data_IF_212293190897
#
_entry.id   IF_212293190897
#
_cell.length_a   1.000
_cell.length_b   1.000
_cell.length_c   1.000
_cell.angle_alpha   90.00
_cell.angle_beta   90.00
_cell.angle_gamma   90.00
#
_symmetry.space_group_name_H-M   'P 1'
#
loop_
_entity.id
_entity.type
_entity.pdbx_description
1 polymer ?
#
# COMPACT_ATOMS: atom_id res chain seq x y z
N UNK A 1 -5.33 -12.59 -14.56
CA UNK A 1 -4.10 -11.79 -13.94
C UNK A 1 -4.45 -10.66 -15.23
N UNK A 2 -4.35 -9.23 -14.84
CA UNK A 2 -3.97 -7.96 -15.99
C UNK A 2 -3.74 -8.41 -17.08
N UNK A 3 -4.93 -8.22 -18.21
CA UNK A 3 -4.00 -8.28 -19.44
C UNK A 3 -2.84 -7.05 -20.14
N UNK A 4 -1.76 -8.11 -20.21
CA UNK A 4 -0.54 -7.15 -20.56
C UNK A 4 -0.62 -6.48 -21.85
N UNK A 5 -1.47 -6.97 -22.84
CA UNK A 5 -1.93 -6.63 -24.31
C UNK A 5 -2.59 -5.37 -24.55
N UNK A 6 -3.62 -4.96 -23.56
CA UNK A 6 -3.95 -3.91 -23.52
C UNK A 6 -3.35 -2.45 -23.09
N UNK A 7 -2.33 -2.75 -22.00
CA UNK A 7 -1.63 -2.14 -21.75
C UNK A 7 -0.26 -1.62 -22.42
N UNK A 8 0.25 -2.70 -23.33
CA UNK A 8 1.43 -1.95 -24.10
C UNK A 8 1.43 -1.15 -25.19
N UNK A 9 0.03 -0.75 -25.55
CA UNK A 9 -0.18 0.64 -26.55
C UNK A 9 0.07 2.07 -26.17
N UNK A 10 0.50 1.67 -24.85
CA UNK A 10 2.03 3.49 -25.02
C UNK A 10 3.20 3.31 -25.84
N UNK A 11 3.48 4.28 -26.67
CA UNK A 11 4.19 4.13 -27.40
C UNK A 11 6.08 3.71 -27.16
N UNK A 12 6.04 2.34 -26.81
CA UNK A 12 7.32 1.70 -26.59
C UNK A 12 8.01 1.89 -27.77
N UNK A 13 9.25 2.59 -27.31
CA UNK A 13 9.83 3.18 -28.68
C UNK A 13 9.81 3.88 -29.71
N UNK A 14 9.04 5.66 -29.91
CA UNK A 14 8.85 5.83 -31.17
C UNK A 14 10.47 5.52 -31.84
N UNK A 15 11.24 4.76 -32.27
CA UNK A 15 11.97 4.77 -33.30
C UNK A 15 11.55 5.39 -34.11
N UNK A 16 12.41 6.30 -34.72
CA UNK A 16 12.75 6.90 -36.10
C UNK A 16 10.93 6.77 -37.39
N UNK A 17 10.27 7.43 -37.59
CA UNK A 17 10.00 8.30 -38.90
C UNK A 17 9.08 7.79 -39.33
N UNK A 18 8.02 6.42 -38.81
CA UNK A 18 7.18 6.28 -39.50
C UNK A 18 5.62 6.28 -38.85
N UNK A 19 4.95 6.99 -39.85
CA UNK A 19 2.91 7.12 -40.00
C UNK A 19 2.59 6.74 -38.54
N UNK A 20 2.03 7.84 -38.08
CA UNK A 20 0.47 8.03 -37.38
C UNK A 20 -0.29 6.91 -37.50
N UNK A 21 -0.12 5.72 -36.09
CA UNK A 21 -1.17 4.77 -36.18
C UNK A 21 -2.40 5.54 -35.66
N UNK A 22 -3.70 4.59 -36.45
CA UNK A 22 -4.91 5.19 -36.05
C UNK A 22 -4.83 5.04 -34.37
N UNK A 23 -5.73 6.21 -33.73
CA UNK A 23 -5.46 6.05 -32.48
C UNK A 23 -6.49 4.97 -31.81
N UNK A 24 -5.84 3.86 -31.92
CA UNK A 24 -6.74 2.61 -30.64
C UNK A 24 -6.91 3.72 -29.40
N UNK A 25 -8.12 3.20 -28.80
CA UNK A 25 -8.66 3.88 -27.61
C UNK A 25 -7.44 3.09 -26.42
N UNK A 26 -6.81 3.97 -25.81
CA UNK A 26 -6.02 3.32 -24.96
C UNK A 26 -6.52 3.07 -23.80
N UNK A 27 -6.35 1.45 -23.13
CA UNK A 27 -7.22 0.79 -22.20
C UNK A 27 -6.54 1.21 -20.79
N UNK A 28 -7.14 1.92 -20.39
CA UNK A 28 -6.73 2.17 -18.79
C UNK A 28 -6.12 0.52 -17.97
N UNK A 29 -5.20 1.24 -17.47
CA UNK A 29 -4.38 -0.22 -16.48
C UNK A 29 -5.37 -0.49 -15.40
N UNK A 30 -6.41 0.05 -14.92
CA UNK A 30 -7.60 -0.36 -14.11
C UNK A 30 -8.25 -1.18 -14.83
N UNK A 31 -9.12 -0.79 -16.16
CA UNK A 31 -9.93 -1.62 -16.71
C UNK A 31 -9.41 -2.93 -17.47
N UNK A 32 -8.15 -2.76 -17.28
CA UNK A 32 -7.21 -3.74 -17.50
C UNK A 32 -7.17 -5.01 -16.30
N UNK A 33 -7.16 -4.10 -15.45
CA UNK A 33 -6.94 -5.02 -14.08
C UNK A 33 -8.46 -5.20 -13.09
N UNK A 34 -9.40 -5.11 -13.54
CA UNK A 34 -10.34 -4.50 -13.10
C UNK A 34 -10.66 -5.53 -12.22
N UNK A 35 -10.84 -6.92 -13.09
CA UNK A 35 -11.64 -8.49 -12.57
C UNK A 35 -10.44 -9.30 -11.81
N UNK A 36 -9.40 -8.71 -11.76
CA UNK A 36 -8.41 -8.78 -10.53
C UNK A 36 -8.38 -8.22 -9.47
N UNK A 37 -8.79 -7.27 -9.81
CA UNK A 37 -9.56 -6.32 -8.25
C UNK A 37 -10.75 -6.81 -7.63
N UNK A 38 -11.47 -7.08 -8.15
CA UNK A 38 -12.98 -7.67 -8.17
C UNK A 38 -12.50 -8.67 -7.24
N UNK A 39 -11.56 -9.90 -7.92
CA UNK A 39 -11.63 -11.36 -7.29
C UNK A 39 -10.63 -10.85 -6.11
N UNK A 40 -9.77 -10.13 -6.03
CA UNK A 40 -8.99 -10.39 -4.80
C UNK A 40 -9.62 -9.61 -3.85
N UNK A 41 -10.80 -8.35 -3.87
CA UNK A 41 -11.59 -8.06 -2.64
C UNK A 41 -12.32 -9.04 -2.26
N UNK A 42 -12.86 -9.92 -3.59
CA UNK A 42 -14.24 -10.69 -3.21
C UNK A 42 -13.30 -12.21 -2.03
N UNK A 43 -12.03 -12.34 -2.32
CA UNK A 43 -10.97 -13.27 -1.45
C UNK A 43 -11.09 -13.11 -0.24
N UNK A 44 -10.68 -11.33 0.18
CA UNK A 44 -10.47 -10.53 1.37
C UNK A 44 -12.05 -10.69 2.09
N UNK A 45 -13.18 -10.77 1.39
CA UNK A 45 -14.34 -10.42 2.04
C UNK A 45 -14.88 -11.72 2.67
N UNK A 46 -14.53 -12.81 1.75
CA UNK A 46 -14.33 -14.55 1.67
C UNK A 46 -13.87 -14.80 3.13
N UNK A 47 -12.49 -14.30 2.96
CA UNK A 47 -11.60 -14.57 4.26
C UNK A 47 -12.00 -13.99 5.66
N UNK A 48 -12.68 -12.35 5.61
CA UNK A 48 -12.72 -11.93 6.77
C UNK A 48 -14.40 -12.86 7.45
N UNK A 49 -15.35 -13.03 6.06
CA UNK A 49 -16.39 -13.54 6.61
C UNK A 49 -15.88 -15.19 7.31
N UNK A 50 -15.68 -15.81 7.04
CA UNK A 50 -15.26 -16.81 7.35
C UNK A 50 -14.44 -16.80 8.45
N UNK A 51 -13.33 -16.27 8.94
CA UNK A 51 -13.12 -15.71 9.91
C UNK A 51 -13.79 -15.25 11.37
N UNK A 52 -14.57 -14.71 11.00
CA UNK A 52 -15.65 -14.21 12.01
C UNK A 52 -16.77 -15.44 12.41
N UNK A 53 -17.05 -16.15 11.22
CA UNK A 53 -17.84 -17.77 11.50
C UNK A 53 -17.32 -18.48 11.79
N UNK A 54 -15.80 -18.48 12.24
CA UNK A 54 -14.95 -19.45 12.86
C UNK A 54 -15.21 -19.21 14.48
N UNK A 55 -15.70 -17.89 14.95
CA UNK A 55 -16.01 -17.62 16.49
C UNK A 55 -14.68 -17.80 17.77
N UNK A 56 -13.65 -17.71 16.72
CA UNK A 56 -12.42 -17.78 17.50
C UNK A 56 -12.63 -17.39 18.95
N UNK A 57 -12.74 -18.34 20.00
CA UNK A 57 -12.83 -17.91 21.21
C UNK A 57 -11.76 -16.84 21.97
N UNK A 58 -11.65 -15.93 21.81
CA UNK A 58 -10.44 -15.22 22.11
C UNK A 58 -10.93 -13.95 23.34
N UNK A 59 -11.07 -14.06 24.15
CA UNK A 59 -11.63 -13.08 25.07
C UNK A 59 -10.62 -11.79 24.44
N UNK A 60 -11.51 -10.57 24.31
CA UNK A 60 -10.41 -9.33 24.04
C UNK A 60 -10.24 -8.70 25.74
N UNK A 61 -9.48 -7.17 25.26
CA UNK A 61 -8.81 -6.80 26.56
C UNK A 61 -10.20 -6.04 27.20
N UNK A 62 -10.72 -5.89 28.71
CA UNK A 62 -11.41 -5.63 29.13
C UNK A 62 -12.31 -4.30 28.55
N UNK A 63 -11.02 -3.04 28.18
CA UNK A 63 -11.37 -1.90 27.63
C UNK A 63 -11.91 -1.89 26.20
N UNK A 64 -12.46 -3.33 25.56
CA UNK A 64 -12.90 -3.17 24.55
C UNK A 64 -13.70 -3.81 24.25
N UNK A 65 -14.51 -4.02 26.01
CA UNK A 65 -15.91 -4.18 26.09
C UNK A 65 -16.94 -3.74 26.88
N UNK A 66 -18.30 -3.88 25.97
CA UNK A 66 -18.96 -2.49 26.60
C UNK A 66 -19.97 -2.66 28.12
N UNK A 67 -19.55 -2.13 28.84
CA UNK A 67 -19.78 -2.09 30.26
C UNK A 67 -20.97 -2.72 30.29
N UNK A 68 -21.92 -2.41 29.53
CA UNK A 68 -23.80 -3.45 29.79
C UNK A 68 -23.82 -4.91 29.28
N UNK A 69 -22.49 -5.65 28.90
CA UNK A 69 -22.67 -6.63 28.03
C UNK A 69 -22.25 -7.62 28.96
N UNK A 70 -23.21 -8.91 28.68
CA UNK A 70 -22.70 -10.05 29.87
C UNK A 70 -21.83 -11.21 29.09
N UNK A 71 -21.41 -10.87 27.79
CA UNK A 71 -20.42 -11.70 27.01
C UNK A 71 -19.96 -10.73 26.17
N UNK A 72 -18.77 -10.67 26.24
CA UNK A 72 -17.58 -9.58 25.45
C UNK A 72 -17.23 -10.27 24.14
N UNK A 73 -17.49 -10.47 23.08
CA UNK A 73 -16.60 -11.35 21.90
C UNK A 73 -16.51 -10.44 20.95
N UNK A 74 -15.31 -10.13 20.34
CA UNK A 74 -15.04 -9.24 18.96
C UNK A 74 -14.25 -10.42 18.11
N UNK A 75 -15.41 -11.00 17.44
CA UNK A 75 -14.84 -12.29 15.99
C UNK A 75 -14.33 -10.88 15.20
N UNK A 76 -14.70 -9.87 15.33
CA UNK A 76 -14.37 -9.12 14.18
C UNK A 76 -13.45 -8.35 13.77
N UNK A 77 -12.87 -8.20 15.09
CA UNK A 77 -11.07 -7.45 15.39
C UNK A 77 -10.15 -9.08 15.61
N UNK A 78 -10.62 -10.08 15.56
CA UNK A 78 -9.28 -11.19 15.12
C UNK A 78 -9.51 -11.74 13.40
N UNK A 79 -10.61 -11.39 13.17
CA UNK A 79 -10.79 -11.40 11.67
C UNK A 79 -10.59 -10.82 10.75
N UNK A 80 -10.54 -8.90 11.42
CA UNK A 80 -9.55 -8.19 10.84
C UNK A 80 -8.24 -8.36 10.87
N UNK A 81 -7.46 -8.34 11.80
CA UNK A 81 -6.34 -8.39 12.00
C UNK A 81 -5.88 -10.19 10.78
N UNK A 82 -6.29 -11.25 11.10
CA UNK A 82 -5.88 -12.17 10.56
C UNK A 82 -6.28 -12.03 8.55
N UNK A 83 -7.16 -11.14 8.25
CA UNK A 83 -7.07 -10.99 7.05
C UNK A 83 -6.25 -9.73 6.60
N UNK A 84 -5.92 -8.94 7.24
CA UNK A 84 -4.93 -7.92 7.31
C UNK A 84 -3.35 -8.22 7.35
N UNK A 85 -3.20 -9.13 8.13
CA UNK A 85 -1.99 -10.04 7.94
C UNK A 85 -1.68 -10.70 6.97
N UNK A 86 -2.37 -11.67 5.86
CA UNK A 86 -2.52 -12.00 5.20
C UNK A 86 -2.35 -11.32 3.98
N UNK A 87 -2.91 -10.27 3.71
CA UNK A 87 -2.81 -9.08 2.83
C UNK A 87 -1.54 -8.68 2.52
N UNK A 88 -0.90 -7.74 3.95
CA UNK A 88 -0.01 -7.06 4.45
C UNK A 88 1.40 -7.81 3.82
N UNK A 89 1.15 -9.44 4.47
CA UNK A 89 1.95 -10.71 4.32
C UNK A 89 2.20 -10.78 2.31
N UNK A 90 1.83 -10.84 1.79
CA UNK A 90 1.54 -11.03 0.41
C UNK A 90 2.43 -9.62 -0.36
N UNK A 91 1.66 -8.42 0.32
CA UNK A 91 1.93 -7.40 -0.64
C UNK A 91 3.42 -6.48 0.02
N UNK A 92 3.93 -6.87 1.00
CA UNK A 92 5.15 -6.19 2.09
C UNK A 92 6.12 -7.11 1.31
N UNK A 93 6.22 -8.85 1.45
CA UNK A 93 6.59 -9.07 0.61
C UNK A 93 7.03 -9.20 -0.69
N UNK A 94 6.10 -9.13 -1.58
CA UNK A 94 5.95 -8.91 -2.91
C UNK A 94 7.14 -7.39 -3.09
N UNK A 95 6.31 -6.63 -2.39
CA UNK A 95 7.32 -5.19 -2.67
C UNK A 95 8.56 -5.61 -2.56
N UNK A 96 9.29 -5.87 -0.87
CA UNK A 96 10.45 -6.16 -1.18
C UNK A 96 11.35 -7.38 -1.87
N UNK A 97 10.49 -8.18 -2.29
CA UNK A 97 10.89 -9.40 -3.93
C UNK A 97 11.14 -8.44 -4.50
N UNK A 98 10.09 -7.68 -5.59
CA UNK A 98 10.22 -6.79 -6.84
C UNK A 98 11.62 -5.61 -6.41
N UNK A 99 11.28 -5.36 -5.58
CA UNK A 99 12.24 -3.90 -5.46
C UNK A 99 13.97 -4.63 -5.21
N UNK A 100 14.10 -5.27 -4.60
CA UNK A 100 15.53 -5.54 -4.08
C UNK A 100 15.73 -6.68 -5.27
N UNK A 101 15.20 -7.49 -5.89
CA UNK A 101 15.63 -8.43 -6.39
C UNK A 101 14.63 -8.80 -7.63
N UNK A 102 13.98 -8.32 -8.40
CA UNK A 102 13.23 -7.84 -9.71
C UNK A 102 14.58 -7.41 -10.59
N UNK A 103 14.86 -8.01 -11.60
CA UNK A 103 15.89 -7.80 -12.53
C UNK A 103 15.08 -6.97 -13.81
N UNK A 104 13.61 -6.44 -13.62
CA UNK A 104 12.30 -5.80 -14.42
C UNK A 104 12.97 -4.52 -13.53
N UNK A 105 12.60 -4.13 -12.28
CA UNK A 105 13.07 -3.34 -11.20
C UNK A 105 13.77 -2.66 -11.50
N UNK A 106 15.19 -3.49 -11.60
CA UNK A 106 16.31 -2.81 -11.57
C UNK A 106 16.78 -2.36 -12.51
N UNK A 107 16.71 -2.96 -13.84
CA UNK A 107 16.52 -2.19 -15.22
C UNK A 107 15.71 -0.78 -15.33
N UNK A 108 14.74 -0.95 -14.80
CA UNK A 108 13.63 0.40 -14.67
C UNK A 108 14.79 1.61 -14.26
N UNK A 109 15.63 1.16 -12.77
CA UNK A 109 15.86 2.12 -12.09
C UNK A 109 17.00 3.08 -12.54
N UNK A 110 17.64 2.38 -13.81
CA UNK A 110 18.50 2.71 -14.58
C UNK A 110 18.08 3.94 -15.81
N UNK A 111 16.63 3.85 -16.22
CA UNK A 111 16.31 4.15 -17.30
C UNK A 111 16.21 5.93 -17.29
N UNK A 112 15.56 6.55 -18.22
CA UNK A 112 15.42 8.03 -18.10
C UNK A 112 14.42 8.35 -17.04
N UNK A 113 13.75 9.67 -16.71
CA UNK A 113 12.58 9.93 -16.22
C UNK A 113 11.44 9.18 -16.62
N UNK A 114 11.40 9.88 -18.32
CA UNK A 114 10.31 8.85 -18.74
C UNK A 114 10.04 7.24 -18.49
N UNK A 115 10.97 6.25 -18.60
CA UNK A 115 11.21 4.94 -18.13
C UNK A 115 10.72 4.70 -16.91
N UNK A 116 11.07 5.43 -16.20
CA UNK A 116 10.39 5.47 -14.52
C UNK A 116 9.35 6.15 -14.65
N UNK A 117 8.28 6.83 -14.76
CA UNK A 117 7.38 7.71 -14.77
C UNK A 117 6.42 6.90 -15.66
N UNK A 118 6.42 6.26 -17.09
CA UNK A 118 5.53 5.73 -17.62
C UNK A 118 5.97 4.48 -18.28
N UNK A 119 6.70 4.00 -17.75
CA UNK A 119 7.25 2.75 -18.41
C UNK A 119 6.66 1.27 -17.97
N UNK A 120 6.27 0.31 -18.62
CA UNK A 120 5.45 -0.64 -18.28
C UNK A 120 6.00 -1.26 -17.16
N UNK A 121 5.69 -1.73 -15.97
CA UNK A 121 6.25 -2.70 -15.09
C UNK A 121 5.15 -3.76 -15.20
N UNK A 122 5.43 -5.12 -14.89
CA UNK A 122 4.26 -5.74 -14.31
C UNK A 122 4.01 -6.10 -12.91
N UNK A 123 5.72 -5.89 -12.02
CA UNK A 123 5.40 -5.75 -10.71
C UNK A 123 4.70 -4.40 -10.41
N UNK A 124 4.54 -3.51 -10.47
CA UNK A 124 4.08 -1.88 -10.78
C UNK A 124 2.03 -2.67 -10.72
N UNK A 125 1.99 -3.25 -11.84
CA UNK A 125 0.66 -3.30 -11.87
C UNK A 125 0.05 -4.39 -10.64
N UNK A 126 0.61 -5.55 -10.61
CA UNK A 126 0.19 -6.43 -9.27
C UNK A 126 0.44 -5.46 -8.00
N UNK A 127 1.25 -5.32 -7.69
CA UNK A 127 1.52 -4.18 -6.26
C UNK A 127 0.15 -3.29 -6.18
N UNK A 128 0.07 -2.43 -7.21
CA UNK A 128 -1.03 -1.49 -7.01
C UNK A 128 -2.66 -2.40 -6.82
N UNK A 129 -2.55 -3.38 -8.08
CA UNK A 129 -3.64 -4.22 -7.70
C UNK A 129 -3.69 -4.23 -6.40
N UNK A 130 -2.80 -5.47 -5.45
CA UNK A 130 -3.33 -5.62 -4.61
C UNK A 130 -3.18 -4.43 -3.30
N UNK A 131 -2.40 -3.19 -3.40
CA UNK A 131 -2.54 -2.18 -2.39
C UNK A 131 -3.65 -1.61 -2.65
N UNK A 132 -4.47 -1.15 -4.21
CA UNK A 132 -6.10 -0.50 -3.94
C UNK A 132 -7.07 -1.88 -3.49
N UNK A 133 -6.83 -3.10 -4.09
CA UNK A 133 -8.02 -4.18 -3.16
C UNK A 133 -7.99 -3.41 -1.87
N UNK A 134 -6.51 -3.87 -1.11
CA UNK A 134 -6.73 -4.13 0.45
C UNK A 134 -7.22 -2.54 0.81
N UNK A 135 -6.63 -1.36 0.32
CA UNK A 135 -6.87 0.14 0.65
C UNK A 135 -8.65 -0.02 0.64
N UNK A 136 -9.55 -0.25 -0.43
CA UNK A 136 -11.05 -1.08 -0.35
C UNK A 136 -11.48 -1.62 0.45
N UNK A 137 -10.74 -2.59 0.63
CA UNK A 137 -11.26 -3.58 1.72
C UNK A 137 -11.64 -2.95 3.23
N UNK A 138 -9.85 -2.63 3.78
CA UNK A 138 -9.56 -2.23 4.44
C UNK A 138 -10.90 -0.52 4.78
N UNK A 139 -10.76 -0.12 4.37
CA UNK A 139 -11.23 1.34 4.70
C UNK A 139 -12.96 1.29 4.77
N UNK A 140 -13.54 0.21 3.98
CA UNK A 140 -15.06 -0.32 3.93
C UNK A 140 -15.27 -0.81 5.88
N UNK A 141 -13.84 -2.32 6.00
CA UNK A 141 -14.28 -2.85 7.14
C UNK A 141 -14.16 -2.10 8.30
N UNK A 142 -12.89 -1.27 8.21
CA UNK A 142 -12.56 -0.03 9.38
C UNK A 142 -13.88 0.83 9.61
N UNK A 143 -14.78 1.19 8.47
CA UNK A 143 -15.68 2.25 8.71
C UNK A 143 -16.65 1.32 9.76
N UNK A 144 -16.83 0.15 9.77
CA UNK A 144 -17.92 -0.74 10.55
C UNK A 144 -17.10 -1.64 12.37
N UNK A 145 -15.85 -1.18 12.30
CA UNK A 145 -14.95 -1.15 13.28
C UNK A 145 -14.81 -0.22 14.01
N UNK A 146 -15.58 0.23 14.94
CA UNK A 146 -15.15 1.70 16.05
C UNK A 146 -13.53 1.79 16.38
N UNK A 147 -12.81 0.73 16.66
CA UNK A 147 -11.50 1.01 17.02
C UNK A 147 -10.76 1.25 15.93
N UNK A 148 -10.95 0.69 14.67
CA UNK A 148 -10.59 1.78 13.52
C UNK A 148 -11.32 2.67 12.62
N UNK A 149 -12.04 3.28 13.63
CA UNK A 149 -12.66 4.35 12.46
C UNK A 149 -12.26 6.15 12.83
N UNK A 150 -10.98 5.96 13.58
CA UNK A 150 -9.99 7.16 13.85
C UNK A 150 -9.67 7.85 12.10
N UNK A 151 -9.99 8.84 12.43
CA UNK A 151 -10.19 10.11 10.94
C UNK A 151 -8.98 10.19 10.24
N UNK A 152 -7.45 10.28 11.28
CA UNK A 152 -6.39 9.82 10.52
C UNK A 152 -6.29 8.49 9.70
N UNK A 153 -6.51 7.10 10.60
CA UNK A 153 -6.48 6.51 9.45
C UNK A 153 -7.32 6.27 8.65
N UNK A 154 -8.57 6.13 8.53
CA UNK A 154 -9.65 6.45 7.31
C UNK A 154 -8.77 7.10 6.39
N UNK A 155 -8.43 8.36 6.50
CA UNK A 155 -8.29 9.29 5.33
C UNK A 155 -7.08 8.68 4.84
N UNK A 156 -5.74 7.59 5.46
CA UNK A 156 -4.71 7.71 5.23
C UNK A 156 -4.77 6.70 4.12
N UNK A 157 -5.70 5.55 4.38
CA UNK A 157 -6.57 4.23 3.42
C UNK A 157 -6.55 4.75 2.24
N UNK A 158 -7.81 5.83 2.59
CA UNK A 158 -8.18 7.03 1.31
C UNK A 158 -7.20 7.11 0.22
N UNK A 159 -5.86 7.77 0.69
CA UNK A 159 -4.94 8.49 -0.13
C UNK A 159 -4.41 7.45 -0.20
N UNK A 160 -3.91 6.01 -0.18
CA UNK A 160 -3.35 5.34 -0.08
C UNK A 160 -3.98 4.60 -1.74
N UNK A 161 -5.11 4.44 -0.93
CA UNK A 161 -5.94 4.09 -2.28
C UNK A 161 -6.02 4.57 -3.75
N UNK A 162 -6.31 5.70 -3.36
CA UNK A 162 -6.07 7.04 -4.85
C UNK A 162 -4.66 7.14 -5.50
N UNK A 163 -3.63 6.82 -4.34
CA UNK A 163 -2.49 7.20 -5.32
C UNK A 163 -2.40 5.44 -6.11
N UNK A 164 -2.41 4.34 -5.61
CA UNK A 164 -2.88 2.93 -6.17
C UNK A 164 -4.04 3.17 -7.30
N UNK A 165 -4.67 3.69 -7.58
CA UNK A 165 -5.78 4.04 -8.39
C UNK A 165 -5.27 4.76 -9.76
N UNK A 166 -4.95 6.33 -9.06
CA UNK A 166 -4.04 6.72 -10.35
C UNK A 166 -3.33 6.19 -10.96
N UNK A 167 -2.19 5.88 -10.12
CA UNK A 167 -1.24 4.29 -10.56
C UNK A 167 -2.00 3.77 -11.91
N UNK A 168 -2.72 2.84 -11.52
CA UNK A 168 -3.18 1.90 -12.31
C UNK A 168 -4.10 2.68 -13.92
N UNK A 169 -4.84 3.59 -13.29
CA UNK A 169 -5.69 4.55 -14.21
C UNK A 169 -5.03 5.02 -15.33
N UNK A 170 -3.94 6.20 -14.75
CA UNK A 170 -3.31 6.74 -15.47
C UNK A 170 -2.26 6.10 -16.40
N UNK A 171 -1.87 5.12 -15.39
CA UNK A 171 -0.20 3.89 -15.95
C UNK A 171 0.97 5.37 -15.71
N UNK A 172 1.08 5.91 -14.75
CA UNK A 172 1.97 6.09 -14.05
C UNK A 172 2.32 6.00 -12.99
N UNK A 173 3.79 6.52 -12.94
CA UNK A 173 4.43 6.39 -11.50
C UNK A 173 4.90 4.62 -11.43
N UNK A 174 5.24 3.95 -12.34
CA UNK A 174 5.07 2.23 -11.99
C UNK A 174 6.19 2.07 -11.32
N UNK A 175 7.41 2.68 -11.51
CA UNK A 175 8.57 2.08 -10.81
C UNK A 175 8.60 2.40 -9.52
N UNK A 176 8.24 3.92 -8.99
CA UNK A 176 8.00 4.60 -7.71
C UNK A 176 7.51 3.72 -6.91
N UNK A 177 5.64 3.69 -7.63
CA UNK A 177 5.02 2.45 -7.02
C UNK A 177 5.10 0.98 -6.54
N UNK A 178 6.11 0.40 -6.86
CA UNK A 178 6.95 -0.76 -6.13
C UNK A 178 7.18 -0.48 -5.03
N UNK A 179 8.02 0.74 -4.87
CA UNK A 179 8.52 0.93 -3.69
C UNK A 179 7.06 1.30 -2.39
N UNK A 180 6.47 2.49 -3.43
CA UNK A 180 5.81 2.83 -2.24
C UNK A 180 4.65 2.35 -1.70
N UNK A 181 3.96 1.14 -2.88
CA UNK A 181 2.65 0.06 -2.94
C UNK A 181 3.18 -0.88 -2.18
N UNK A 182 4.60 -1.15 -2.15
CA UNK A 182 5.01 -2.43 -1.58
C UNK A 182 6.10 -2.99 -0.77
N UNK A 183 7.30 -1.57 -1.18
CA UNK A 183 8.34 -2.01 0.48
C UNK A 183 7.77 -1.08 1.57
N UNK A 184 7.08 0.12 1.41
CA UNK A 184 6.55 0.69 2.98
C UNK A 184 6.13 0.26 2.90
N UNK A 185 4.64 -1.11 2.67
CA UNK A 185 4.02 -2.09 3.59
C UNK A 185 4.73 -2.96 4.32
N UNK A 186 6.11 -3.61 3.93
CA UNK A 186 6.97 -4.78 4.71
C UNK A 186 6.47 -4.41 6.05
N UNK A 187 6.92 -3.51 6.55
CA UNK A 187 6.55 -2.95 8.23
C UNK A 187 5.26 -3.24 8.93
N UNK A 188 4.35 -2.89 8.19
CA UNK A 188 3.13 -3.41 8.04
C UNK A 188 2.95 -4.78 8.52
N UNK A 189 3.53 -5.70 8.32
CA UNK A 189 3.39 -7.01 8.63
C UNK A 189 3.55 -7.72 10.08
N UNK A 190 4.70 -6.37 10.77
CA UNK A 190 4.82 -6.41 12.38
C UNK A 190 4.01 -5.65 13.33
N UNK A 191 3.56 -4.49 12.32
CA UNK A 191 2.42 -4.40 13.05
C UNK A 191 1.26 -4.88 13.67
N UNK A 192 0.98 -5.36 12.15
CA UNK A 192 -0.57 -6.29 12.94
C UNK A 192 -0.23 -7.51 13.84
N UNK A 193 0.78 -7.94 13.85
CA UNK A 193 1.33 -8.80 15.38
C UNK A 193 1.56 -7.79 16.74
N UNK A 194 1.71 -7.17 16.48
CA UNK A 194 2.44 -5.97 17.61
C UNK A 194 1.48 -5.23 18.53
N UNK A 195 0.52 -4.62 17.37
CA UNK A 195 -1.18 -4.74 17.85
C UNK A 195 -1.79 -5.34 18.66
N UNK A 196 -1.55 -6.82 18.27
CA UNK A 196 -1.98 -7.75 19.00
C UNK A 196 -2.81 -7.99 20.55
N UNK A 197 -1.62 -6.94 21.31
CA UNK A 197 -1.51 -6.84 23.14
C UNK A 197 -2.79 -5.72 22.93
N UNK A 198 -3.44 -4.89 22.53
CA UNK A 198 -4.34 -4.28 22.27
C UNK A 198 -6.14 -4.86 22.55
N UNK A 199 -5.69 -5.76 21.59
CA UNK A 199 -6.95 -6.50 21.64
C UNK A 199 -7.22 -7.49 22.75
N UNK A 200 -5.92 -8.08 22.50
CA UNK A 200 -6.22 -9.88 23.55
C UNK A 200 -5.40 -9.55 24.90
N UNK A 201 -5.56 -10.25 25.28
CA UNK A 201 -5.27 -10.17 27.62
C UNK A 201 -3.48 -10.67 27.03
N UNK A 202 -2.46 -10.29 26.95
CA UNK A 202 -1.16 -10.94 26.66
C UNK A 202 -0.71 -11.04 27.90
N UNK A 203 0.10 -12.24 28.89
CA UNK A 203 0.75 -12.46 30.06
C UNK A 203 1.77 -11.96 29.82
N UNK A 204 2.29 -10.92 30.74
CA UNK A 204 3.90 -10.51 30.99
C UNK A 204 4.81 -11.94 31.04
N UNK A 205 5.80 -11.49 30.15
CA UNK A 205 7.17 -12.77 30.35
C UNK A 205 6.42 -14.05 29.71
N UNK A 206 5.51 -13.79 28.84
CA UNK A 206 4.83 -14.92 27.96
C UNK A 206 5.91 -15.37 26.75
N UNK A 207 5.43 -16.08 26.19
CA UNK A 207 6.46 -16.49 24.96
C UNK A 207 5.35 -15.74 23.41
N UNK A 208 4.06 -15.31 24.45
CA UNK A 208 3.22 -14.60 23.07
C UNK A 208 3.48 -12.99 23.58
N UNK A 209 4.04 -12.85 24.73
CA UNK A 209 4.11 -11.48 25.17
C UNK A 209 5.94 -10.98 24.66
N UNK A 210 6.89 -12.06 24.29
CA UNK A 210 8.40 -11.92 24.10
C UNK A 210 8.20 -11.82 22.05
N UNK A 211 7.21 -12.41 21.20
CA UNK A 211 6.70 -12.34 20.29
C UNK A 211 6.54 -11.17 19.86
N UNK A 212 5.48 -10.25 20.43
CA UNK A 212 4.71 -9.16 20.52
C UNK A 212 5.90 -8.27 20.51
N UNK A 213 6.80 -7.90 21.47
CA UNK A 213 7.26 -7.10 21.67
C UNK A 213 8.47 -7.17 20.48
N UNK A 214 9.23 -8.28 20.34
CA UNK A 214 9.86 -8.55 18.80
C UNK A 214 9.32 -8.20 17.72
N UNK A 215 8.16 -8.15 17.28
CA UNK A 215 7.77 -7.91 16.53
C UNK A 215 7.24 -6.25 16.18
N UNK A 216 7.06 -5.81 17.56
CA UNK A 216 7.10 -4.00 17.80
C UNK A 216 8.43 -3.13 17.67
N UNK A 217 9.32 -4.12 17.72
CA UNK A 217 11.07 -3.49 17.38
C UNK A 217 11.48 -3.96 15.99
N UNK A 218 10.83 -4.74 15.36
CA UNK A 218 10.67 -4.90 13.96
C UNK A 218 10.38 -4.26 12.73
N UNK A 219 8.78 -3.72 13.44
CA UNK A 219 7.66 -2.89 13.17
C UNK A 219 8.70 -1.40 13.16
N UNK A 220 9.46 -0.95 14.72
CA UNK A 220 9.53 0.19 14.62
C UNK A 220 10.92 0.55 13.44
N UNK A 221 11.81 -0.25 13.60
CA UNK A 221 13.07 -0.09 12.77
C UNK A 221 12.72 -0.62 11.29
N UNK A 222 11.41 -1.18 10.64
CA UNK A 222 11.28 -1.62 9.45
C UNK A 222 10.71 -0.33 8.72
N UNK A 223 10.09 0.57 9.66
CA UNK A 223 9.00 1.53 9.59
C UNK A 223 9.84 2.66 9.33
N UNK A 224 11.23 3.30 10.28
CA UNK A 224 11.82 3.95 10.07
C UNK A 224 12.89 3.75 8.72
N UNK A 225 13.20 2.80 8.56
CA UNK A 225 14.15 2.47 7.21
C UNK A 225 13.61 2.30 5.60
N UNK A 226 11.63 2.11 5.83
CA UNK A 226 11.30 2.03 4.62
C UNK A 226 10.57 3.49 4.57
N UNK A 227 9.75 3.10 5.61
CA UNK A 227 8.71 4.50 5.72
C UNK A 227 9.13 6.06 5.99
N UNK A 228 10.65 6.44 6.46
CA UNK A 228 11.03 7.48 6.84
C UNK A 228 12.58 7.79 6.05
N UNK A 229 13.31 6.98 5.95
CA UNK A 229 14.78 6.90 5.07
C UNK A 229 14.01 6.14 3.75
N UNK A 230 13.72 5.68 3.66
CA UNK A 230 13.44 5.25 2.04
C UNK A 230 12.47 6.23 1.13
N UNK A 231 11.25 6.27 2.30
CA UNK A 231 10.26 7.87 1.68
C UNK A 231 11.04 8.89 1.13
N UNK A 232 11.53 9.40 1.80
CA UNK A 232 12.45 10.80 1.81
C UNK A 232 13.14 10.16 0.21
N UNK A 233 14.27 9.40 0.51
CA UNK A 233 15.01 8.62 -0.49
C UNK A 233 14.48 8.97 -1.60
N UNK A 234 13.05 7.99 -2.26
CA UNK A 234 12.53 8.35 -3.35
C UNK A 234 11.77 8.91 -3.65
N UNK A 235 11.01 10.00 -2.52
CA UNK A 235 10.63 11.25 -3.40
C UNK A 235 11.27 12.07 -3.70
N UNK A 236 12.38 12.55 -3.44
CA UNK A 236 13.39 13.40 -4.43
C UNK A 236 13.58 13.17 -5.96
N UNK A 237 14.07 11.71 -5.91
CA UNK A 237 14.09 11.25 -7.41
C UNK A 237 12.96 11.91 -7.81
N UNK A 238 11.60 10.95 -7.41
CA UNK A 238 10.06 11.02 -7.96
C UNK A 238 10.20 12.56 -8.49
N UNK A 239 9.94 13.37 -7.76
CA UNK A 239 9.85 14.97 -7.94
C UNK A 239 10.82 15.49 -8.90
N UNK A 240 11.92 15.33 -8.65
CA UNK A 240 13.07 15.50 -10.02
C UNK A 240 12.46 14.92 -11.48
N UNK A 241 11.74 13.92 -11.80
CA UNK A 241 11.88 13.71 -12.84
C UNK A 241 10.28 13.75 -13.24
N UNK A 242 9.21 13.87 -12.27
CA UNK A 242 8.20 15.04 -12.58
C UNK A 242 8.11 16.19 -12.53
N UNK A 243 9.45 16.79 -12.48
CA UNK A 243 9.39 18.12 -12.49
C UNK A 243 10.28 18.05 -13.83
N UNK A 244 11.29 17.31 -14.29
CA UNK A 244 11.68 17.00 -15.57
C UNK A 244 11.01 16.52 -16.82
N UNK A 245 10.14 15.50 -16.70
CA UNK A 245 8.89 15.74 -17.91
C UNK A 245 7.92 16.24 -18.05
N UNK A 246 7.23 17.19 -17.20
CA UNK A 246 6.79 18.28 -17.38
C UNK A 246 7.25 19.55 -17.65
N UNK A 247 8.50 19.35 -17.26
CA UNK A 247 9.40 21.00 -18.32
C UNK A 247 9.33 20.74 -19.47
N UNK A 248 9.82 19.54 -19.83
CA UNK A 248 10.01 19.02 -21.32
C UNK A 248 8.59 19.01 -22.35
N UNK A 249 7.71 18.87 -21.73
CA UNK A 249 6.60 18.84 -22.52
C UNK A 249 6.41 17.11 -22.48
N UNK A 250 7.03 16.31 -22.09
CA UNK A 250 7.04 14.97 -22.29
C UNK A 250 6.20 13.96 -21.57
N UNK A 251 5.15 14.78 -20.20
CA UNK A 251 4.17 14.21 -19.66
C UNK A 251 3.17 14.05 -20.66
N UNK A 252 2.81 15.01 -21.46
CA UNK A 252 1.96 15.65 -22.56
C UNK A 252 1.85 14.61 -23.97
N UNK A 253 2.99 13.83 -24.14
CA UNK A 253 3.64 13.38 -25.52
C UNK A 253 2.82 12.10 -24.88
N UNK A 254 3.37 11.31 -23.42
CA UNK A 254 3.42 10.17 -23.20
C UNK A 254 1.80 9.90 -22.59
N UNK A 255 1.20 10.89 -22.18
CA UNK A 255 -0.08 10.94 -21.18
C UNK A 255 -1.04 12.10 -21.82
N UNK A 256 -1.61 12.16 -22.88
CA UNK A 256 -2.09 13.44 -23.37
C UNK A 256 -3.13 13.59 -22.80
N UNK A 257 -3.63 15.20 -21.69
CA UNK A 257 -4.46 15.58 -20.99
C UNK A 257 -4.41 15.14 -19.81
N UNK A 258 -3.59 14.19 -19.39
CA UNK A 258 -3.18 13.69 -17.88
C UNK A 258 -2.17 14.58 -17.20
N UNK A 259 -1.29 15.35 -17.53
CA UNK A 259 -0.64 16.04 -17.10
C UNK A 259 -0.17 16.24 -15.76
N UNK A 260 -1.56 17.16 -15.35
CA UNK A 260 -2.03 17.73 -13.93
C UNK A 260 -2.30 16.67 -12.52
N UNK A 261 -2.25 14.85 -13.56
CA UNK A 261 -2.25 13.86 -12.16
C UNK A 261 -0.94 13.59 -11.89
N UNK A 262 0.61 14.21 -12.23
CA UNK A 262 1.68 13.67 -12.03
C UNK A 262 1.69 15.06 -10.39
N UNK A 263 0.82 15.89 -11.03
CA UNK A 263 1.28 17.17 -9.81
C UNK A 263 0.52 16.71 -8.54
N UNK A 264 -1.04 15.88 -8.64
CA UNK A 264 -1.58 15.64 -8.00
C UNK A 264 -1.33 14.41 -7.37
N UNK A 265 -0.09 13.50 -7.63
CA UNK A 265 0.52 12.23 -7.03
C UNK A 265 1.51 12.84 -6.26
N UNK A 266 1.96 14.29 -6.37
CA UNK A 266 3.39 14.72 -5.74
C UNK A 266 2.80 15.06 -4.24
N UNK A 267 1.40 15.87 -4.48
CA UNK A 267 0.23 16.16 -3.02
C UNK A 267 0.52 15.02 -2.32
N UNK A 268 -0.28 13.97 -2.77
CA UNK A 268 -0.56 12.67 -1.63
C UNK A 268 1.04 12.07 -1.53
N UNK A 269 1.94 12.14 -2.13
CA UNK A 269 3.40 11.69 -1.75
C UNK A 269 4.02 12.29 0.42
N UNK A 270 3.53 14.05 -0.48
CA UNK A 270 3.70 14.73 0.80
C UNK A 270 2.65 14.60 1.90
N UNK A 271 1.34 14.08 1.82
CA UNK A 271 0.47 14.30 2.65
C UNK A 271 0.73 12.77 3.76
N UNK A 272 0.92 11.52 2.48
CA UNK A 272 1.43 10.60 2.79
C UNK A 272 2.24 10.46 3.92
N UNK A 273 3.66 11.15 3.33
CA UNK A 273 4.87 11.40 4.02
C UNK A 273 4.87 11.80 5.52
N UNK A 274 3.62 13.00 5.31
CA UNK A 274 3.43 13.64 6.78
C UNK A 274 2.91 12.64 7.64
N UNK A 275 2.03 12.12 7.18
CA UNK A 275 1.70 11.01 7.83
C UNK A 275 2.25 10.20 8.19
N UNK A 276 3.56 9.53 7.41
CA UNK A 276 4.78 8.80 8.32
C UNK A 276 5.52 9.49 9.19
N UNK A 277 6.13 10.88 8.86
CA UNK A 277 6.31 11.21 9.99
C UNK A 277 5.47 11.66 11.62
N UNK A 278 4.24 12.03 11.17
CA UNK A 278 3.19 11.69 12.47
C UNK A 278 2.99 10.46 13.53
N UNK A 279 2.78 9.34 12.43
CA UNK A 279 3.46 8.05 13.08
C UNK A 279 4.81 7.67 13.95
N UNK A 280 6.02 7.92 13.08
CA UNK A 280 7.32 8.04 13.59
C UNK A 280 7.62 8.29 14.56
N UNK A 281 6.70 9.89 15.15
CA UNK A 281 6.80 10.94 16.27
C UNK A 281 6.05 9.51 17.50
N UNK A 282 5.15 9.31 17.21
CA UNK A 282 4.12 8.03 18.24
C UNK A 282 4.90 7.13 18.57
N UNK A 283 5.59 6.29 17.49
CA UNK A 283 6.30 4.95 17.45
C UNK A 283 7.40 5.61 18.53
N UNK A 284 8.41 6.84 18.93
CA UNK A 284 9.77 7.37 19.22
C UNK A 284 8.86 7.46 21.04
N UNK A 285 7.62 7.84 20.96
CA UNK A 285 6.93 8.00 22.23
C UNK A 285 7.02 7.55 22.98
N UNK A 286 6.18 6.51 22.38
CA UNK A 286 5.82 5.02 23.09
C UNK A 286 7.16 4.14 23.40
N UNK A 287 7.99 4.38 22.22
CA UNK A 287 8.99 3.67 22.75
C UNK A 287 10.27 3.92 24.06
N UNK A 288 10.15 4.83 24.17
CA UNK A 288 10.56 5.95 25.05
C UNK A 288 10.26 5.90 26.64
N UNK A 289 8.80 5.47 26.42
CA UNK A 289 7.80 5.87 27.31
C UNK A 289 8.14 4.30 27.90
N UNK A 290 8.38 3.16 27.26
CA UNK A 290 8.59 1.92 27.54
C UNK A 290 9.79 1.82 28.36
N UNK A 291 10.82 2.47 27.84
CA UNK A 291 12.06 2.43 28.70
C UNK A 291 12.44 3.63 29.56
N UNK A 292 11.62 4.32 30.31
CA UNK A 292 11.94 5.05 31.64
C UNK A 292 10.74 4.61 32.69
#
# INVERSE_FOLDING_TARGET
MCDPTAMRSSPQHVLKGKTTPQATKQISGFDACRRQIEVTLLLMAICYSVMVSLNIPIAPNAELCPENEVSCERPDLVAYKITSFIVMSYMGTMGVRNWYFSKEVHDASKGTPEDRLFGYLKAANNQNVANLSYQIWDLCVSVYIPEHREPVFLVHHFLAGMTAFCSLEFQMVPYYSVFYAGCSEFSSIFLVWADLKDFIPVKEGSPLDTFIFACGALFSITFFCFRIIGWIGYSFPLWKDVIHVTKTGSAAKHRPGKERFLYFFLTLDVMLGVLQLYWFREIVQMTMGALG
#
